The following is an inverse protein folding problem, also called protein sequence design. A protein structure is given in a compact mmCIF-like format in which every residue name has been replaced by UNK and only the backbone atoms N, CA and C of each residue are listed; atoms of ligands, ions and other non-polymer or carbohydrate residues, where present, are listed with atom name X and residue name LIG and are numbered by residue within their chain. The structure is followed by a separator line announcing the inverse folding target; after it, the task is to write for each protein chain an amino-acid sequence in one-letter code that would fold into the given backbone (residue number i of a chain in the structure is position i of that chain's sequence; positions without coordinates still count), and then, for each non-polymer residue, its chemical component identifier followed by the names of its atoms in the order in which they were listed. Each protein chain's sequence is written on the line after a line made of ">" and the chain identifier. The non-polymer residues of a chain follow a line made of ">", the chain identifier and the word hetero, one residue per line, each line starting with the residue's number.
data_IF_886098156941
#
_entry.id   IF_886098156941
#
_cell.length_a   1.000
_cell.length_b   1.000
_cell.length_c   1.000
_cell.angle_alpha   90.00
_cell.angle_beta   90.00
_cell.angle_gamma   90.00
#
_symmetry.space_group_name_H-M   'P 1'
#
loop_
_entity.id
_entity.type
_entity.pdbx_description
1 polymer ?
#
# COMPACT_ATOMS: atom_id res chain seq x y z
N UNK A 1 22.48 0.02 26.73
CA UNK A 1 22.41 0.10 25.24
C UNK A 1 20.94 -1.21 24.88
N UNK A 2 19.59 0.07 24.58
CA UNK A 2 18.70 -1.09 24.59
C UNK A 2 18.97 -1.71 23.26
N UNK A 3 18.43 -2.96 23.20
CA UNK A 3 18.87 -4.11 22.04
C UNK A 3 17.29 -3.21 20.89
N UNK A 4 17.83 -3.04 20.03
CA UNK A 4 16.85 -2.52 18.89
C UNK A 4 15.80 -3.62 18.78
N UNK A 5 14.49 -3.36 19.07
CA UNK A 5 13.52 -4.77 18.85
C UNK A 5 13.41 -4.55 16.97
N UNK A 6 13.92 -5.85 16.37
CA UNK A 6 13.44 -6.53 15.23
C UNK A 6 12.55 -6.12 14.68
N UNK A 7 11.79 -5.82 13.96
CA UNK A 7 10.26 -5.95 13.29
C UNK A 7 10.47 -7.46 12.85
N UNK A 8 9.17 -7.78 13.63
CA UNK A 8 8.50 -9.28 13.48
C UNK A 8 8.04 -9.50 11.85
N UNK A 9 8.05 -8.37 10.66
CA UNK A 9 7.95 -8.22 9.43
C UNK A 9 9.15 -9.24 8.54
N UNK A 10 10.12 -8.18 9.20
CA UNK A 10 11.27 -9.05 8.59
C UNK A 10 11.54 -10.35 8.48
N UNK A 11 11.30 -11.32 9.91
CA UNK A 11 10.64 -12.49 9.37
C UNK A 11 9.71 -13.36 8.98
N UNK A 12 9.36 -12.47 8.59
CA UNK A 12 7.27 -13.04 8.10
C UNK A 12 7.84 -13.57 6.87
N UNK A 13 7.35 -14.60 6.38
CA UNK A 13 6.95 -14.96 4.42
C UNK A 13 6.42 -14.51 3.82
N UNK A 14 5.14 -14.31 4.53
CA UNK A 14 3.68 -13.28 3.39
C UNK A 14 3.81 -12.84 4.46
N UNK A 15 3.13 -11.63 3.95
CA UNK A 15 2.61 -10.32 4.27
C UNK A 15 1.38 -9.88 3.36
N UNK A 16 0.26 -9.93 4.22
CA UNK A 16 -0.64 -8.80 3.72
C UNK A 16 -0.91 -7.52 4.04
N UNK A 17 -0.47 -6.52 3.04
CA UNK A 17 -0.44 -5.47 3.11
C UNK A 17 -1.56 -4.47 2.91
N UNK A 18 -2.69 -3.51 3.81
CA UNK A 18 -4.05 -3.09 3.82
C UNK A 18 -3.60 -1.61 3.53
N UNK A 19 -4.17 -1.14 2.74
CA UNK A 19 -3.68 0.45 2.45
C UNK A 19 -4.97 1.19 2.52
N UNK A 20 -5.11 1.71 3.40
CA UNK A 20 -6.53 2.51 3.61
C UNK A 20 -7.08 3.89 2.78
N UNK A 21 -8.32 4.13 2.64
CA UNK A 21 -9.02 5.12 1.75
C UNK A 21 -7.54 6.65 1.46
N UNK A 22 -7.27 7.34 2.92
CA UNK A 22 -6.94 8.01 2.78
C UNK A 22 -5.37 8.02 2.19
N UNK A 23 -4.78 7.18 1.88
CA UNK A 23 -3.56 6.61 1.51
C UNK A 23 -3.24 6.46 0.51
N UNK A 24 -4.53 6.52 -0.72
CA UNK A 24 -4.69 6.10 -1.99
C UNK A 24 -5.46 6.55 -2.66
N UNK A 25 -6.00 7.56 -2.24
CA UNK A 25 -6.77 8.98 -2.69
C UNK A 25 -6.79 10.28 -2.63
N UNK A 26 -6.59 11.00 -3.56
CA UNK A 26 -6.09 12.57 -3.78
C UNK A 26 -7.26 13.43 -2.92
N UNK A 27 -7.55 13.10 -2.09
CA UNK A 27 -8.90 14.23 -1.00
C UNK A 27 -10.11 14.62 -2.18
N UNK A 28 -10.61 13.63 -2.71
CA UNK A 28 -11.48 14.00 -3.47
C UNK A 28 -12.16 14.07 -5.12
N UNK A 29 -10.03 14.29 -4.98
CA UNK A 29 -9.60 13.97 -6.64
C UNK A 29 -9.47 12.80 -7.20
N UNK A 30 -10.14 11.28 -7.02
CA UNK A 30 -10.10 10.30 -7.31
C UNK A 30 -8.24 9.63 -6.84
N UNK A 31 -7.79 8.80 -7.36
CA UNK A 31 -7.04 8.27 -6.98
C UNK A 31 -5.53 9.10 -6.82
N UNK A 32 -4.60 8.90 -6.04
CA UNK A 32 -3.46 9.82 -5.54
C UNK A 32 -2.36 8.48 -6.29
N UNK A 33 -2.14 8.52 -7.80
CA UNK A 33 -1.14 7.66 -8.55
C UNK A 33 0.50 7.80 -8.01
N UNK A 34 0.66 9.17 -7.65
CA UNK A 34 2.05 8.80 -6.59
C UNK A 34 2.00 8.11 -5.90
N UNK A 35 1.14 8.20 -4.84
CA UNK A 35 1.06 7.26 -3.51
C UNK A 35 0.99 5.48 -4.04
N UNK A 36 -0.09 5.35 -5.15
CA UNK A 36 -0.06 4.08 -5.92
C UNK A 36 1.36 3.49 -5.93
N UNK A 37 2.25 4.48 -6.90
CA UNK A 37 3.49 4.21 -7.60
C UNK A 37 4.59 3.85 -6.08
N UNK A 38 4.87 4.35 -5.05
CA UNK A 38 5.68 4.41 -4.57
C UNK A 38 5.04 2.81 -3.52
N UNK A 39 3.82 2.78 -3.40
CA UNK A 39 3.26 1.25 -2.75
C UNK A 39 3.78 0.08 -3.25
N UNK A 40 3.45 0.51 -4.91
CA UNK A 40 4.10 -0.80 -6.04
C UNK A 40 5.23 -0.83 -5.90
N UNK A 41 6.10 0.19 -6.05
CA UNK A 41 8.11 0.10 -5.73
C UNK A 41 8.11 -0.85 -4.50
N UNK A 42 7.48 -0.63 -3.18
CA UNK A 42 7.97 -0.75 -1.76
C UNK A 42 7.71 -2.56 -2.03
N UNK A 43 6.37 -3.12 -2.41
CA UNK A 43 5.48 -4.15 -2.51
C UNK A 43 6.87 -5.19 -3.57
N UNK A 44 7.03 -4.46 -4.38
CA UNK A 44 8.61 -4.99 -5.68
C UNK A 44 9.42 -5.05 -4.67
N UNK A 45 10.09 -4.15 -3.97
CA UNK A 45 11.03 -4.67 -3.62
C UNK A 45 11.21 -5.86 -2.02
N UNK A 46 10.62 -5.50 -1.65
CA UNK A 46 9.75 -7.04 -0.71
C UNK A 46 9.60 -8.11 -1.37
N UNK A 47 8.91 -8.52 -2.76
CA UNK A 47 8.72 -9.55 -3.78
C UNK A 47 9.90 -9.96 -4.33
N UNK A 48 11.18 -8.93 -4.30
CA UNK A 48 12.75 -9.12 -4.58
C UNK A 48 13.56 -9.83 -3.48
N UNK A 49 13.09 -9.32 -2.57
CA UNK A 49 13.74 -10.28 -0.94
C UNK A 49 12.68 -11.95 -1.16
N UNK A 50 12.29 -12.37 -2.43
CA UNK A 50 11.16 -13.42 -1.70
C UNK A 50 10.43 -13.78 -0.73
N UNK A 51 9.28 -12.38 -0.80
CA UNK A 51 8.47 -12.13 0.10
C UNK A 51 7.03 -12.62 -0.74
N UNK A 52 6.20 -13.42 -0.48
CA UNK A 52 4.94 -13.44 -0.70
C UNK A 52 3.89 -12.43 -0.36
N UNK A 53 3.96 -11.34 -1.34
CA UNK A 53 2.78 -9.80 -0.58
C UNK A 53 1.66 -9.71 -1.47
N UNK A 54 0.59 -9.98 -0.54
CA UNK A 54 -1.07 -9.77 -0.63
C UNK A 54 -0.83 -8.21 -0.78
N UNK A 55 -1.84 -7.65 -1.38
CA UNK A 55 -2.36 -6.17 -1.32
C UNK A 55 -3.84 -5.97 -1.15
N UNK A 56 -3.95 -5.79 0.17
CA UNK A 56 -5.85 -5.06 0.38
C UNK A 56 -5.75 -3.47 0.20
N UNK A 57 -6.04 -3.41 -1.12
CA UNK A 57 -6.54 -1.61 -1.00
C UNK A 57 -7.67 -1.47 -0.71
N UNK A 58 -8.01 0.08 -0.94
CA UNK A 58 -9.40 0.99 -0.89
C UNK A 58 -9.32 1.67 -2.31
N UNK A 59 -9.95 2.64 -2.34
CA UNK A 59 -10.12 3.61 -3.24
C UNK A 59 -10.73 3.89 -4.20
N UNK A 60 -11.48 2.06 -4.37
CA UNK A 60 -12.51 2.03 -5.36
C UNK A 60 -13.88 3.15 -5.48
N UNK A 61 -14.27 3.48 -4.45
CA UNK A 61 -15.63 4.69 -4.41
C UNK A 61 -14.56 5.95 -4.93
N UNK A 62 -13.75 6.30 -4.40
CA UNK A 62 -13.43 7.95 -4.57
C UNK A 62 -12.93 8.02 -6.01
N UNK A 63 -12.75 6.89 -6.56
CA UNK A 63 -11.94 6.53 -8.51
C UNK A 63 -13.37 6.54 -9.03
N UNK A 64 -14.32 5.97 -8.52
CA UNK A 64 -15.99 5.75 -9.45
C UNK A 64 -15.97 7.18 -9.27
N UNK A 65 -16.32 8.16 -8.16
CA UNK A 65 -16.99 9.19 -7.83
C UNK A 65 -16.51 10.35 -9.10
N UNK A 66 -14.61 10.01 -9.08
CA UNK A 66 -14.04 10.98 -9.75
C UNK A 66 -14.43 10.39 -11.63
N UNK A 67 -14.13 9.58 -12.15
CA UNK A 67 -15.29 8.74 -13.44
C UNK A 67 -16.47 9.61 -13.50
N UNK A 68 -17.56 9.65 -12.66
CA UNK A 68 -18.75 9.99 -12.78
C UNK A 68 -18.65 11.33 -13.01
N UNK A 69 -17.66 12.15 -12.78
CA UNK A 69 -17.66 13.34 -12.30
C UNK A 69 -18.43 14.27 -11.65
N UNK A 70 -18.53 13.48 -10.03
CA UNK A 70 -18.72 13.90 -8.64
C UNK A 70 -17.92 14.15 -7.86
#
# INVERSE_FOLDING_TARGET
>A
MSAAHQSVIRQAGRIIVKVGSSLVTNEGRGLDHGAIARWAGQIAALRGLGKDVVLVSSGAIAEGMLRLGM
#
